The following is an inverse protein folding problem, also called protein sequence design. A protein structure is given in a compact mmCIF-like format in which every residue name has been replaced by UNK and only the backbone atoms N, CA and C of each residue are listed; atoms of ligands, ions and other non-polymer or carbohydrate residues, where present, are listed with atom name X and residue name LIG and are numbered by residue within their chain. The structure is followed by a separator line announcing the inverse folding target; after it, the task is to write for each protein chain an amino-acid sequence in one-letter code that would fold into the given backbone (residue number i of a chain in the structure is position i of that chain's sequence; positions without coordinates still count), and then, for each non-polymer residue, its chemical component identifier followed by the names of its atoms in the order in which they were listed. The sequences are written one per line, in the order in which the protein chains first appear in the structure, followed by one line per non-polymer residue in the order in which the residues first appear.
data_IF_498136377249
#
_entry.id   IF_498136377249
#
_cell.length_a   1.000
_cell.length_b   1.000
_cell.length_c   1.000
_cell.angle_alpha   90.00
_cell.angle_beta   90.00
_cell.angle_gamma   90.00
#
_symmetry.space_group_name_H-M   'P 1'
#
loop_
_entity.id
_entity.type
_entity.pdbx_description
1 polymer ?
#
# COMPACT_ATOMS: atom_id res chain seq x y z
N UNK A 1 15.34 -34.66 -28.72
CA UNK A 1 16.69 -34.11 -27.85
C UNK A 1 17.14 -32.67 -27.89
N UNK A 2 17.12 -31.85 -28.28
CA UNK A 2 17.16 -30.82 -28.92
C UNK A 2 16.73 -28.83 -28.00
N UNK A 3 15.27 -29.21 -27.12
CA UNK A 3 15.31 -27.91 -26.75
C UNK A 3 15.63 -27.66 -25.61
N UNK A 4 16.48 -28.20 -24.95
CA UNK A 4 17.20 -28.20 -23.60
C UNK A 4 18.33 -27.73 -23.36
N UNK A 5 19.41 -27.74 -24.67
CA UNK A 5 20.59 -27.43 -25.16
C UNK A 5 20.47 -25.99 -25.63
N UNK A 6 19.41 -25.28 -26.33
CA UNK A 6 19.70 -23.87 -26.89
C UNK A 6 19.09 -22.98 -25.20
N UNK A 7 18.15 -23.75 -24.65
CA UNK A 7 17.45 -23.05 -23.42
C UNK A 7 18.67 -22.98 -22.09
N UNK A 8 20.00 -23.70 -22.80
CA UNK A 8 20.52 -23.29 -21.52
C UNK A 8 22.19 -22.62 -22.23
N UNK A 9 21.98 -22.72 -23.50
CA UNK A 9 22.91 -21.50 -24.21
C UNK A 9 21.98 -20.27 -23.86
N UNK A 10 20.58 -19.88 -23.96
CA UNK A 10 20.36 -18.44 -23.49
C UNK A 10 20.67 -17.88 -22.11
N UNK A 11 20.90 -18.97 -20.98
CA UNK A 11 21.04 -18.69 -19.63
C UNK A 11 22.28 -17.91 -19.03
N UNK A 12 23.09 -18.71 -20.09
CA UNK A 12 24.52 -18.54 -19.89
C UNK A 12 24.79 -16.89 -20.65
N UNK A 13 23.89 -16.62 -21.60
CA UNK A 13 24.06 -15.38 -22.35
C UNK A 13 23.82 -14.22 -21.80
N UNK A 14 22.53 -14.48 -20.85
CA UNK A 14 22.02 -13.38 -19.91
C UNK A 14 22.95 -13.18 -18.95
N UNK A 15 23.56 -13.96 -18.38
CA UNK A 15 24.97 -13.85 -17.51
C UNK A 15 25.84 -13.24 -17.39
N UNK A 16 26.26 -13.60 -18.78
CA UNK A 16 27.34 -12.58 -19.36
C UNK A 16 27.43 -11.43 -19.85
N UNK A 17 27.17 -10.41 -19.35
CA UNK A 17 26.53 -9.12 -19.89
C UNK A 17 27.20 -8.37 -18.72
N UNK A 18 28.60 -7.84 -19.16
CA UNK A 18 29.73 -7.40 -18.30
C UNK A 18 28.97 -6.19 -18.58
N UNK A 19 28.93 -5.04 -16.89
CA UNK A 19 28.37 -4.20 -16.82
C UNK A 19 29.39 -3.28 -17.87
N UNK A 20 28.23 -2.33 -18.34
CA UNK A 20 28.91 -1.20 -19.20
C UNK A 20 29.80 -0.13 -18.15
N UNK A 21 31.18 -0.58 -18.56
CA UNK A 21 32.40 0.79 -17.79
C UNK A 21 31.73 2.12 -17.45
N UNK A 22 31.03 2.47 -16.53
CA UNK A 22 30.29 3.65 -16.38
C UNK A 22 31.88 4.63 -15.80
N UNK A 23 31.91 5.50 -16.74
CA UNK A 23 33.44 6.26 -16.26
C UNK A 23 33.28 6.60 -15.40
N UNK A 24 34.20 6.28 -14.60
CA UNK A 24 34.37 6.72 -12.95
C UNK A 24 34.48 8.10 -12.48
N UNK A 25 34.15 9.07 -13.34
CA UNK A 25 34.33 10.77 -12.97
C UNK A 25 32.72 10.98 -12.67
N UNK A 26 31.65 10.20 -12.95
CA UNK A 26 30.14 10.10 -12.90
C UNK A 26 29.96 9.52 -11.40
N UNK A 27 30.41 8.33 -11.75
CA UNK A 27 29.78 7.76 -10.51
C UNK A 27 30.25 8.16 -8.88
N UNK A 28 31.92 8.59 -9.40
CA UNK A 28 32.42 9.45 -8.36
C UNK A 28 31.57 10.33 -7.31
N UNK A 29 31.39 11.22 -8.47
CA UNK A 29 30.92 12.50 -7.74
C UNK A 29 28.64 11.87 -7.36
N UNK A 30 28.42 10.89 -8.08
CA UNK A 30 26.75 10.10 -7.64
C UNK A 30 27.51 10.31 -6.60
N UNK A 31 27.93 9.43 -5.60
CA UNK A 31 28.35 8.72 -4.39
C UNK A 31 28.88 10.10 -3.71
N UNK A 32 29.32 10.77 -3.82
CA UNK A 32 29.00 12.41 -3.20
C UNK A 32 28.07 12.93 -2.96
N UNK A 33 27.39 13.28 -3.92
CA UNK A 33 25.75 13.51 -3.40
C UNK A 33 25.00 12.72 -3.09
N UNK A 34 24.58 11.26 -2.67
CA UNK A 34 24.08 10.37 -2.27
C UNK A 34 24.67 10.68 -0.89
N UNK A 35 26.44 10.49 -0.34
CA UNK A 35 26.45 11.28 0.79
C UNK A 35 25.98 12.28 1.27
N UNK A 36 25.86 13.32 0.90
CA UNK A 36 25.74 14.72 1.20
C UNK A 36 24.11 14.77 1.03
N UNK A 37 23.27 14.08 1.12
CA UNK A 37 21.41 13.55 0.68
C UNK A 37 21.98 13.25 2.68
N UNK A 38 22.26 12.18 2.68
CA UNK A 38 22.09 11.32 3.98
C UNK A 38 22.65 12.11 4.51
N UNK A 39 23.56 13.14 4.93
CA UNK A 39 23.65 14.39 6.01
C UNK A 39 22.84 15.29 5.81
N UNK A 40 22.24 15.69 5.12
CA UNK A 40 21.31 16.84 5.09
C UNK A 40 20.02 16.09 5.74
N UNK A 41 19.84 15.01 5.22
CA UNK A 41 18.63 14.02 6.17
C UNK A 41 18.96 13.83 7.95
N UNK A 42 20.24 13.77 8.02
CA UNK A 42 20.52 13.75 9.63
C UNK A 42 20.51 14.99 10.07
N UNK A 43 20.96 16.06 9.59
CA UNK A 43 21.13 17.11 10.29
C UNK A 43 19.68 17.89 10.24
N UNK A 44 18.37 17.68 9.22
CA UNK A 44 17.36 17.92 9.81
C UNK A 44 16.48 17.37 11.05
N UNK A 45 16.62 15.92 10.94
CA UNK A 45 16.37 15.27 11.87
C UNK A 45 17.07 15.72 13.32
N UNK A 46 17.99 16.13 13.42
CA UNK A 46 18.56 17.41 14.43
C UNK A 46 17.57 18.38 15.19
N UNK A 47 17.15 19.07 13.68
CA UNK A 47 16.28 19.86 14.10
C UNK A 47 16.87 21.04 13.31
N UNK A 48 17.76 21.39 12.66
CA UNK A 48 18.47 22.40 11.99
C UNK A 48 17.42 22.65 10.64
N UNK A 49 17.30 24.19 10.20
CA UNK A 49 16.63 24.79 9.36
C UNK A 49 17.45 24.31 7.77
N UNK A 50 16.95 24.61 6.79
CA UNK A 50 17.15 24.33 5.83
C UNK A 50 18.14 25.03 4.94
N UNK A 51 18.17 26.34 5.33
CA UNK A 51 19.38 27.25 5.25
C UNK A 51 20.24 27.20 5.61
N UNK A 52 20.52 26.89 7.16
CA UNK A 52 22.22 26.36 7.98
C UNK A 52 22.55 25.19 7.52
N UNK A 53 21.66 23.85 7.04
CA UNK A 53 21.64 22.82 6.76
C UNK A 53 22.61 23.18 5.14
N UNK A 54 21.88 24.29 3.99
CA UNK A 54 22.39 24.40 2.82
C UNK A 54 24.15 25.21 2.91
N UNK A 55 24.41 26.26 4.26
CA UNK A 55 25.41 26.62 4.41
C UNK A 55 26.62 25.38 5.18
N UNK A 56 25.73 24.93 5.43
CA UNK A 56 26.76 23.69 6.39
C UNK A 56 27.75 22.73 5.19
N UNK A 57 26.93 22.10 4.20
CA UNK A 57 26.66 21.14 2.92
C UNK A 57 27.30 21.62 1.74
N UNK A 58 27.39 23.13 1.95
CA UNK A 58 27.21 24.00 0.52
C UNK A 58 26.96 24.03 -0.73
N UNK A 59 25.41 23.75 -0.37
CA UNK A 59 24.52 23.78 -1.20
C UNK A 59 23.51 24.74 -1.12
N UNK A 60 22.84 25.13 -2.01
CA UNK A 60 21.31 25.43 -2.16
C UNK A 60 20.30 25.11 -0.74
N UNK A 61 19.44 26.58 -0.31
CA UNK A 61 18.44 25.61 0.66
C UNK A 61 17.22 25.17 0.02
N UNK A 62 17.17 25.48 -1.54
CA UNK A 62 16.33 24.40 -2.39
C UNK A 62 16.70 23.05 -2.80
N UNK A 63 18.03 23.26 -2.98
CA UNK A 63 18.26 21.92 -3.28
C UNK A 63 18.46 20.63 -2.08
N UNK A 64 19.03 21.08 -0.56
CA UNK A 64 18.64 20.48 0.60
C UNK A 64 16.83 20.39 0.57
N UNK A 65 15.87 21.27 0.29
CA UNK A 65 14.59 20.90 0.46
C UNK A 65 14.37 19.57 -0.68
N UNK A 66 14.58 19.90 -1.79
CA UNK A 66 14.38 18.77 -3.04
C UNK A 66 15.08 17.70 -2.00
N UNK A 67 16.00 17.43 -1.93
CA UNK A 67 16.77 16.48 -1.14
C UNK A 67 15.68 15.54 -0.48
N UNK A 68 15.40 16.09 0.71
CA UNK A 68 14.37 15.71 2.01
C UNK A 68 13.25 15.61 1.51
N UNK A 69 12.94 16.00 0.39
CA UNK A 69 11.37 15.87 -0.13
C UNK A 69 11.64 14.92 -1.09
N UNK A 70 11.99 14.65 -1.66
CA UNK A 70 12.45 13.05 -2.17
C UNK A 70 12.91 12.11 -1.50
N UNK A 71 13.33 12.04 -0.36
CA UNK A 71 13.73 11.08 0.64
C UNK A 71 12.08 10.39 1.13
N UNK A 72 11.63 11.92 1.81
CA UNK A 72 10.40 11.49 2.54
C UNK A 72 9.18 10.85 1.20
N UNK A 73 9.35 11.34 0.26
CA UNK A 73 8.59 10.46 -0.89
C UNK A 73 8.91 9.68 -0.97
N UNK A 74 9.92 9.01 -1.26
CA UNK A 74 10.46 7.52 -1.56
C UNK A 74 10.63 6.70 -0.37
N UNK A 75 10.57 7.13 0.77
CA UNK A 75 10.19 6.84 1.85
C UNK A 75 8.52 6.29 2.26
N UNK A 76 8.03 7.11 1.64
CA UNK A 76 6.75 6.78 1.62
C UNK A 76 6.03 5.71 0.38
N UNK A 77 6.31 5.67 -0.50
CA UNK A 77 6.33 4.78 -1.93
C UNK A 77 7.10 3.50 -1.06
N UNK A 78 8.43 3.12 -0.27
CA UNK A 78 8.51 2.19 0.59
C UNK A 78 7.66 1.79 1.27
N UNK A 79 7.45 2.19 2.39
CA UNK A 79 6.07 2.27 3.58
C UNK A 79 4.92 1.24 2.41
N UNK A 80 4.59 2.53 1.49
CA UNK A 80 3.29 1.92 1.10
C UNK A 80 3.84 0.23 0.31
N UNK A 81 4.52 0.32 -0.60
CA UNK A 81 4.90 -1.45 -1.27
C UNK A 81 5.21 -2.48 0.27
N UNK A 82 5.54 -1.98 1.13
CA UNK A 82 5.70 -3.12 2.51
C UNK A 82 4.48 -3.18 2.66
N UNK A 83 3.31 -2.38 2.98
CA UNK A 83 2.18 -2.56 3.09
C UNK A 83 1.03 -3.28 2.35
N UNK A 84 1.33 -2.83 1.09
CA UNK A 84 0.73 -3.71 0.12
C UNK A 84 1.42 -5.04 0.29
N UNK A 85 2.68 -5.91 0.16
CA UNK A 85 3.17 -6.65 0.30
C UNK A 85 2.64 -7.66 1.89
N UNK A 86 2.77 -7.12 2.46
CA UNK A 86 2.19 -7.01 4.14
C UNK A 86 0.57 -8.02 3.90
N UNK A 87 -0.12 -6.87 3.65
CA UNK A 87 -1.58 -7.03 2.92
C UNK A 87 -1.56 -8.34 2.31
N UNK A 88 -1.01 -8.79 0.88
CA UNK A 88 -1.01 -9.55 0.46
C UNK A 88 -0.73 -10.88 0.94
N UNK A 89 0.23 -11.21 1.71
CA UNK A 89 0.75 -12.20 2.44
C UNK A 89 -0.56 -12.52 3.26
N UNK A 90 -0.67 -11.58 4.07
CA UNK A 90 -2.04 -12.03 5.15
C UNK A 90 -3.24 -12.24 4.58
N UNK A 91 -3.39 -12.13 3.41
CA UNK A 91 -4.90 -12.91 2.62
C UNK A 91 -4.29 -14.08 1.97
N UNK A 92 -3.06 -14.49 1.61
CA UNK A 92 -2.63 -15.55 1.75
C UNK A 92 -2.30 -16.51 2.87
N UNK A 93 -2.63 -16.04 3.79
CA UNK A 93 -2.53 -16.68 5.11
C UNK A 93 -3.86 -17.54 5.23
N UNK A 94 -4.66 -16.43 5.27
CA UNK A 94 -6.05 -16.32 5.07
C UNK A 94 -7.32 -17.59 4.72
N UNK A 95 -6.37 -17.23 2.81
CA UNK A 95 -6.73 -18.62 2.26
C UNK A 95 -6.44 -19.94 2.36
N UNK A 96 -5.49 -19.97 2.63
CA UNK A 96 -4.47 -20.89 3.38
C UNK A 96 -5.38 -21.55 4.87
N UNK A 97 -5.62 -21.50 5.20
CA UNK A 97 -6.69 -21.18 6.49
C UNK A 97 -8.13 -21.51 6.15
N UNK A 98 -8.59 -20.83 5.17
CA UNK A 98 -9.81 -21.22 5.03
C UNK A 98 -9.86 -22.55 3.88
N UNK A 99 -8.64 -23.03 3.21
CA UNK A 99 -8.55 -24.13 2.36
C UNK A 99 -8.42 -25.26 3.03
N UNK A 100 -7.82 -25.02 4.57
CA UNK A 100 -7.87 -26.12 6.01
C UNK A 100 -9.31 -26.54 6.29
N UNK A 101 -9.76 -25.48 6.41
CA UNK A 101 -11.18 -25.82 7.16
C UNK A 101 -12.54 -25.64 6.11
N UNK A 102 -12.42 -25.86 5.12
CA UNK A 102 -13.46 -25.61 4.19
C UNK A 102 -13.78 -27.65 3.63
N UNK A 103 -12.91 -28.16 3.74
CA UNK A 103 -13.32 -29.83 3.55
C UNK A 103 -14.59 -30.25 4.67
N UNK A 104 -14.48 -29.33 6.07
CA UNK A 104 -15.09 -30.07 7.63
C UNK A 104 -16.39 -29.57 7.10
N UNK A 105 -16.57 -28.35 6.11
CA UNK A 105 -17.94 -28.27 6.07
C UNK A 105 -19.12 -28.94 5.93
N UNK A 106 -18.62 -30.09 5.27
CA UNK A 106 -19.52 -31.32 4.66
C UNK A 106 -19.42 -32.70 5.54
N UNK A 107 -18.94 -32.37 6.96
CA UNK A 107 -18.84 -33.39 7.62
C UNK A 107 -20.18 -33.84 8.07
N UNK A 108 -20.30 -35.12 8.76
CA UNK A 108 -21.47 -35.74 8.92
C UNK A 108 -21.76 -35.49 10.19
N UNK A 109 -20.84 -35.26 10.98
CA UNK A 109 -20.58 -35.06 12.48
C UNK A 109 -21.19 -33.63 12.82
N UNK A 110 -22.44 -33.11 13.13
CA UNK A 110 -22.86 -31.90 13.45
C UNK A 110 -21.37 -31.02 14.29
N UNK A 111 -21.39 -31.48 15.02
CA UNK A 111 -20.26 -30.85 16.07
C UNK A 111 -18.96 -29.95 15.34
N UNK A 112 -18.50 -30.68 14.91
CA UNK A 112 -17.45 -30.81 13.81
C UNK A 112 -17.55 -29.24 12.68
N UNK A 113 -18.53 -30.08 11.60
CA UNK A 113 -19.17 -28.83 10.94
C UNK A 113 -19.31 -27.34 11.24
N UNK A 114 -20.59 -27.32 12.46
CA UNK A 114 -20.62 -25.96 12.81
C UNK A 114 -19.13 -25.65 13.46
N UNK A 115 -18.61 -26.46 13.97
CA UNK A 115 -17.10 -25.27 14.55
C UNK A 115 -16.28 -25.12 12.96
N UNK A 116 -16.42 -25.71 12.11
CA UNK A 116 -15.92 -25.57 10.89
C UNK A 116 -16.48 -24.44 10.26
N UNK A 117 -17.62 -24.19 9.84
CA UNK A 117 -18.73 -23.02 9.34
C UNK A 117 -18.36 -21.55 10.59
N UNK A 118 -18.38 -21.86 11.81
CA UNK A 118 -17.68 -20.87 12.61
C UNK A 118 -16.04 -20.19 12.44
N UNK A 119 -15.38 -20.86 12.12
CA UNK A 119 -14.29 -20.26 11.81
C UNK A 119 -13.88 -20.35 10.68
N UNK A 120 -15.16 -20.52 9.52
CA UNK A 120 -14.68 -20.07 8.01
C UNK A 120 -15.41 -18.85 7.64
N UNK A 121 -16.58 -18.30 8.85
CA UNK A 121 -16.98 -17.10 9.12
C UNK A 121 -16.04 -16.62 9.39
N UNK A 122 -15.81 -16.46 10.81
CA UNK A 122 -14.43 -15.69 11.06
C UNK A 122 -13.17 -15.40 10.17
N UNK A 123 -12.61 -16.39 9.26
CA UNK A 123 -11.91 -16.07 8.57
C UNK A 123 -11.63 -15.10 7.35
N UNK A 124 -13.47 -15.18 6.94
CA UNK A 124 -13.94 -14.47 6.29
C UNK A 124 -14.28 -12.93 6.17
N UNK A 125 -14.68 -12.85 7.69
CA UNK A 125 -14.89 -11.52 8.36
C UNK A 125 -13.09 -10.95 8.51
N UNK A 126 -12.31 -11.35 8.61
CA UNK A 126 -10.97 -10.75 8.40
C UNK A 126 -10.52 -10.16 7.02
N UNK A 127 -11.12 -11.22 6.14
CA UNK A 127 -10.73 -10.82 5.17
C UNK A 127 -11.40 -9.65 4.49
N UNK A 128 -12.35 -9.63 4.71
CA UNK A 128 -13.00 -8.33 4.28
C UNK A 128 -12.96 -7.07 5.23
N UNK A 129 -12.19 -7.22 6.28
CA UNK A 129 -11.64 -6.20 6.95
C UNK A 129 -10.69 -5.68 6.13
N UNK A 130 -9.69 -6.97 6.29
CA UNK A 130 -8.65 -5.98 5.37
C UNK A 130 -8.50 -5.58 4.00
N UNK A 131 -10.09 -6.31 3.17
CA UNK A 131 -10.17 -5.25 1.98
C UNK A 131 -10.97 -4.06 2.30
N UNK A 132 -11.47 -3.48 3.37
CA UNK A 132 -11.67 -2.32 3.67
C UNK A 132 -13.44 -2.40 3.05
N UNK A 133 -14.01 -3.95 2.79
CA UNK A 133 -15.13 -3.90 2.27
C UNK A 133 -16.26 -3.64 3.64
N UNK A 134 -16.32 -3.86 4.88
CA UNK A 134 -17.03 -3.78 5.95
C UNK A 134 -16.75 -2.33 6.44
N UNK A 135 -15.70 -1.55 5.55
CA UNK A 135 -15.43 -0.28 6.23
C UNK A 135 -16.62 0.94 6.48
N UNK A 136 -17.30 1.55 7.56
CA UNK A 136 -17.94 2.42 7.65
C UNK A 136 -17.96 3.94 6.33
N UNK A 137 -19.02 4.01 6.17
CA UNK A 137 -19.34 4.89 5.00
C UNK A 137 -19.05 6.56 5.69
N UNK A 138 -18.79 7.39 5.00
CA UNK A 138 -18.62 8.81 5.70
C UNK A 138 -19.79 9.61 5.19
N UNK A 139 -20.52 9.24 5.62
CA UNK A 139 -21.95 9.97 5.03
C UNK A 139 -21.60 11.52 5.55
N UNK A 140 -21.41 12.98 4.14
CA UNK A 140 -21.03 13.84 4.57
C UNK A 140 -22.69 14.45 4.96
N UNK A 141 -22.91 14.78 6.46
CA UNK A 141 -24.17 15.19 6.11
C UNK A 141 -24.13 17.03 6.36
N UNK A 142 -24.29 17.48 4.87
CA UNK A 142 -24.45 18.68 4.82
C UNK A 142 -25.69 19.78 5.43
N UNK A 143 -25.35 19.69 6.93
CA UNK A 143 -26.41 20.34 7.53
C UNK A 143 -27.34 21.72 7.16
N UNK A 144 -27.16 22.22 5.94
CA UNK A 144 -27.29 23.62 5.44
C UNK A 144 -28.91 23.23 4.39
N UNK A 145 -29.00 22.14 4.21
CA UNK A 145 -30.26 21.78 3.44
C UNK A 145 -31.15 22.06 4.41
N UNK A 146 -31.95 23.02 4.44
CA UNK A 146 -33.07 23.15 4.93
C UNK A 146 -34.31 22.17 4.52
N UNK A 147 -35.05 21.09 4.76
CA UNK A 147 -35.55 20.00 4.35
C UNK A 147 -36.98 21.07 4.28
N UNK A 148 -37.66 21.55 3.02
CA UNK A 148 -38.61 22.60 2.75
C UNK A 148 -39.36 21.08 2.71
N UNK A 149 -39.97 21.06 3.93
CA UNK A 149 -41.49 20.33 4.55
C UNK A 149 -42.19 20.90 3.00
N UNK A 150 -42.43 20.36 1.75
CA UNK A 150 -43.34 20.61 1.17
C UNK A 150 -45.03 20.78 2.05
N UNK A 151 -45.55 22.08 2.02
CA UNK A 151 -46.82 21.95 2.76
C UNK A 151 -47.87 21.56 1.27
N UNK A 152 -47.76 20.09 1.45
CA UNK A 152 -48.47 19.43 0.63
C UNK A 152 -50.33 19.92 1.22
N UNK A 153 -50.66 20.42 0.34
CA UNK A 153 -52.30 21.00 0.81
C UNK A 153 -53.37 19.41 0.86
N UNK A 154 -53.23 18.73 2.08
CA UNK A 154 -54.51 17.93 1.99
C UNK A 154 -55.45 18.06 1.03
N UNK A 155 -56.34 17.46 0.05
CA UNK A 155 -57.31 17.73 -0.83
C UNK A 155 -58.20 17.97 -0.31
N UNK A 156 -58.94 18.91 0.18
CA UNK A 156 -60.55 19.31 0.69
C UNK A 156 -61.51 18.03 0.15
N UNK A 157 -61.65 17.78 -0.49
CA UNK A 157 -62.19 16.77 -1.32
C UNK A 157 -62.57 14.99 -0.63
N UNK A 158 -62.70 14.74 0.53
CA UNK A 158 -63.29 13.78 1.04
C UNK A 158 -64.48 13.64 0.91
N UNK A 159 -65.30 13.53 -0.25
CA UNK A 159 -67.03 13.40 -0.27
C UNK A 159 -67.03 12.55 0.10
N UNK A 160 -67.88 12.25 1.32
CA UNK A 160 -68.55 11.50 2.21
C UNK A 160 -69.77 10.97 1.40
N UNK A 161 -69.83 10.29 0.57
CA UNK A 161 -71.29 9.15 0.05
C UNK A 161 -71.16 8.05 0.42
#
# INVERSE_FOLDING_TARGET
MTKKATEQKELKSRANKKPARLKGKRAANDLKREDQKEQALELRLQGMNLRAIGKALGVSHETVRKWIDEEYEGSFERRHELADKLLDQSLLELEYMYSKVAPDFSQEDRKIRYQALDRGIKINESRRKLLGIDSPEKLDVNTNQKLYTSNIPLPDDLDTD
#
